data_IF_281987777026
#
_entry.id   IF_281987777026
#
_cell.length_a   1.000
_cell.length_b   1.000
_cell.length_c   1.000
_cell.angle_alpha   90.00
_cell.angle_beta   90.00
_cell.angle_gamma   90.00
#
_symmetry.space_group_name_H-M   'P 1'
#
loop_
_entity.id
_entity.type
_entity.pdbx_description
1 polymer ?
#
# COMPACT_ATOMS: atom_id res chain seq x y z
N UNK A 1 44.62 -3.52 -48.49
CA UNK A 1 43.21 -3.43 -47.97
C UNK A 1 41.99 -2.87 -49.35
N UNK A 2 41.36 -3.79 -50.20
CA UNK A 2 40.48 -3.73 -50.84
C UNK A 2 39.03 -3.54 -50.15
N UNK A 3 38.85 -2.37 -50.14
CA UNK A 3 37.08 -2.25 -49.65
C UNK A 3 35.98 -2.03 -50.70
N UNK A 4 35.59 -3.39 -50.37
CA UNK A 4 34.32 -3.61 -51.46
C UNK A 4 33.01 -2.25 -51.14
N UNK A 5 33.43 -1.35 -52.28
CA UNK A 5 32.89 -0.17 -52.07
C UNK A 5 30.92 -0.20 -51.55
N UNK A 6 30.57 -1.41 -52.10
CA UNK A 6 28.84 -1.63 -51.92
C UNK A 6 28.62 -2.12 -51.00
N UNK A 7 29.82 -3.31 -49.78
CA UNK A 7 29.66 -3.52 -48.49
C UNK A 7 29.26 -2.46 -47.45
N UNK A 8 29.82 -1.53 -47.70
CA UNK A 8 30.23 -0.05 -46.99
C UNK A 8 28.95 0.73 -46.77
N UNK A 9 28.24 0.98 -48.13
CA UNK A 9 26.90 0.93 -48.71
C UNK A 9 25.59 0.63 -47.88
N UNK A 10 26.18 -0.99 -48.11
CA UNK A 10 24.63 -1.41 -47.41
C UNK A 10 24.44 -1.26 -45.95
N UNK A 11 26.08 -1.23 -45.14
CA UNK A 11 26.46 -1.57 -43.42
C UNK A 11 25.72 0.30 -42.77
N UNK A 12 26.56 1.28 -43.62
CA UNK A 12 26.04 2.65 -43.54
C UNK A 12 24.03 2.53 -43.81
N UNK A 13 23.44 2.19 -44.46
CA UNK A 13 22.03 2.12 -44.78
C UNK A 13 21.13 1.25 -43.80
N UNK A 14 21.89 0.24 -43.33
CA UNK A 14 21.50 -0.72 -42.16
C UNK A 14 21.68 0.18 -40.83
N UNK A 15 22.75 0.59 -40.64
CA UNK A 15 23.30 1.60 -38.97
C UNK A 15 21.93 2.78 -39.51
N UNK A 16 21.62 3.41 -40.39
CA UNK A 16 20.50 4.57 -40.56
C UNK A 16 19.75 4.51 -39.97
N UNK A 17 18.88 3.09 -40.49
CA UNK A 17 17.75 2.69 -40.19
C UNK A 17 17.34 1.99 -39.40
N UNK A 18 18.47 1.51 -38.60
CA UNK A 18 18.97 0.83 -37.00
C UNK A 18 18.25 2.08 -36.00
N UNK A 19 19.12 3.27 -36.58
CA UNK A 19 19.31 4.62 -35.81
C UNK A 19 17.82 5.31 -35.93
N UNK A 20 17.12 5.38 -36.66
CA UNK A 20 15.74 5.77 -37.27
C UNK A 20 15.13 4.96 -36.42
N UNK A 21 14.89 3.85 -36.61
CA UNK A 21 14.39 2.93 -35.49
C UNK A 21 14.01 3.21 -33.84
N UNK A 22 15.54 3.18 -33.24
CA UNK A 22 15.97 3.95 -32.40
C UNK A 22 15.33 5.18 -31.69
N UNK A 23 15.28 5.96 -32.67
CA UNK A 23 14.77 7.25 -32.73
C UNK A 23 13.21 7.34 -32.09
N UNK A 24 12.76 6.59 -33.37
CA UNK A 24 11.23 6.82 -33.12
C UNK A 24 10.72 5.79 -32.29
N UNK A 25 11.66 5.05 -31.97
CA UNK A 25 11.07 4.18 -30.68
C UNK A 25 11.28 5.24 -29.19
N UNK A 26 12.23 5.93 -29.05
CA UNK A 26 12.31 7.19 -28.21
C UNK A 26 11.04 8.25 -27.79
N UNK A 27 11.15 8.69 -29.51
CA UNK A 27 9.84 9.80 -29.56
C UNK A 27 8.66 9.04 -29.20
N UNK A 28 7.90 7.99 -29.46
CA UNK A 28 7.17 7.41 -29.13
C UNK A 28 6.84 6.77 -27.84
N UNK A 29 7.69 6.56 -26.93
CA UNK A 29 7.93 5.84 -25.68
C UNK A 29 7.57 7.82 -24.66
N UNK A 30 8.58 8.40 -24.91
CA UNK A 30 8.68 9.97 -23.77
C UNK A 30 7.31 10.31 -24.48
N UNK A 31 6.55 10.66 -25.87
CA UNK A 31 5.38 10.85 -26.07
C UNK A 31 4.43 10.48 -25.23
N UNK A 32 4.15 9.21 -24.79
CA UNK A 32 3.36 8.32 -23.89
C UNK A 32 3.79 8.36 -22.36
N UNK A 33 4.62 9.27 -22.20
CA UNK A 33 5.17 9.38 -20.46
C UNK A 33 4.55 11.19 -20.47
N UNK A 34 5.10 12.03 -21.60
CA UNK A 34 4.08 13.38 -22.06
C UNK A 34 2.59 12.92 -21.46
N UNK A 35 2.13 12.37 -22.26
CA UNK A 35 0.33 12.02 -22.02
C UNK A 35 0.13 11.51 -20.78
N UNK A 36 0.90 10.46 -19.77
CA UNK A 36 0.63 10.41 -18.24
C UNK A 36 0.67 11.23 -17.81
N UNK A 37 2.02 12.15 -18.11
CA UNK A 37 2.32 13.70 -16.89
C UNK A 37 1.54 14.42 -17.29
N UNK A 38 0.98 15.08 -18.24
CA UNK A 38 -0.37 16.03 -18.41
C UNK A 38 -1.62 14.89 -17.65
N UNK A 39 -1.71 13.91 -18.02
CA UNK A 39 -2.90 13.47 -17.13
C UNK A 39 -2.90 13.52 -15.28
N UNK A 40 -1.65 13.37 -14.98
CA UNK A 40 -1.58 13.17 -13.59
C UNK A 40 -1.58 14.80 -12.88
N UNK A 41 -0.99 15.41 -14.22
CA UNK A 41 -1.22 17.01 -14.04
C UNK A 41 -2.82 17.77 -13.54
N UNK A 42 -3.47 17.19 -14.32
CA UNK A 42 -4.89 17.37 -14.63
C UNK A 42 -5.68 17.03 -13.52
N UNK A 43 -5.21 15.44 -13.18
CA UNK A 43 -5.99 14.72 -12.15
C UNK A 43 -5.53 16.03 -10.66
N UNK A 44 -3.95 15.92 -10.43
CA UNK A 44 -3.98 16.92 -9.47
C UNK A 44 -4.60 17.79 -9.08
N UNK A 45 -4.44 18.82 -9.90
CA UNK A 45 -5.05 20.54 -10.02
C UNK A 45 -6.57 20.07 -9.71
N UNK A 46 -7.20 19.08 -10.24
CA UNK A 46 -8.77 18.82 -9.86
C UNK A 46 -9.28 18.62 -8.29
N UNK A 47 -7.93 17.81 -7.76
CA UNK A 47 -7.86 17.04 -6.59
C UNK A 47 -7.48 18.48 -5.13
N UNK A 48 -6.71 19.70 -5.60
CA UNK A 48 -6.07 20.39 -5.43
C UNK A 48 -7.52 21.79 -5.09
N UNK A 49 -8.11 21.57 -6.39
CA UNK A 49 -9.81 22.40 -6.66
C UNK A 49 -10.39 21.99 -5.42
N UNK A 50 -10.63 20.76 -4.95
CA UNK A 50 -11.81 20.46 -4.35
C UNK A 50 -11.63 20.98 -2.97
N UNK A 51 -12.90 21.40 -1.82
CA UNK A 51 -12.63 21.32 -0.80
C UNK A 51 -12.39 20.32 0.18
N UNK A 52 -11.43 19.94 0.22
CA UNK A 52 -11.12 18.89 1.09
C UNK A 52 -12.24 18.70 2.56
N UNK A 53 -11.80 19.62 3.53
CA UNK A 53 -11.85 19.53 5.23
C UNK A 53 -13.56 19.87 5.82
N UNK A 54 -13.93 20.42 4.95
CA UNK A 54 -15.98 20.06 5.60
C UNK A 54 -16.52 19.10 4.85
N UNK A 55 -16.23 18.69 3.77
CA UNK A 55 -16.93 17.20 3.24
C UNK A 55 -16.64 16.09 3.65
N UNK A 56 -15.70 16.34 4.46
CA UNK A 56 -14.81 14.66 4.76
C UNK A 56 -15.28 14.41 5.95
N UNK A 57 -15.67 16.06 7.15
CA UNK A 57 -16.03 15.91 8.33
C UNK A 57 -17.45 16.09 8.40
N UNK A 58 -18.09 15.53 7.53
CA UNK A 58 -19.45 15.85 7.41
C UNK A 58 -19.77 14.40 7.05
N UNK A 59 -18.80 13.57 6.44
CA UNK A 59 -18.77 11.87 6.13
C UNK A 59 -18.16 11.34 7.60
N UNK A 60 -17.72 11.58 8.26
CA UNK A 60 -16.93 11.32 9.31
C UNK A 60 -17.73 10.65 10.19
N UNK A 61 -18.84 11.99 10.13
CA UNK A 61 -20.26 11.68 11.51
C UNK A 61 -21.52 10.86 10.37
N UNK A 62 -21.57 10.20 9.48
CA UNK A 62 -22.20 9.26 8.98
C UNK A 62 -22.05 7.82 10.01
N UNK A 63 -23.56 7.30 10.07
CA UNK A 63 -23.85 6.06 10.33
C UNK A 63 -23.66 5.02 9.15
N UNK A 64 -23.35 5.36 8.14
CA UNK A 64 -23.02 4.47 6.85
C UNK A 64 -21.56 4.35 6.58
N UNK A 65 -20.94 4.52 7.29
CA UNK A 65 -19.12 4.41 6.88
C UNK A 65 -18.81 3.25 6.79
N UNK A 66 -17.64 2.85 5.90
CA UNK A 66 -17.85 1.36 5.73
C UNK A 66 -16.42 0.79 6.98
N UNK A 67 -16.89 -0.53 7.88
CA UNK A 67 -15.83 -0.56 8.48
C UNK A 67 -14.53 -1.43 7.28
N UNK A 68 -13.37 -0.69 8.12
CA UNK A 68 -12.20 -1.28 7.21
C UNK A 68 -11.25 -2.14 8.28
N UNK A 69 -10.70 -3.49 7.66
CA UNK A 69 -9.70 -3.91 8.08
C UNK A 69 -7.97 -3.70 8.57
N UNK A 70 -7.68 -3.56 8.87
CA UNK A 70 -5.77 -3.06 8.83
C UNK A 70 -5.42 -4.22 9.30
N UNK A 71 -5.01 -4.92 7.84
CA UNK A 71 -3.91 -6.29 8.41
C UNK A 71 -2.64 -5.62 8.52
N UNK A 72 -1.98 -6.19 9.18
CA UNK A 72 -0.12 -5.77 9.87
C UNK A 72 0.16 -7.33 9.82
N UNK A 73 0.71 -7.82 8.72
CA UNK A 73 1.95 -8.71 8.79
C UNK A 73 3.11 -8.00 9.38
N UNK A 74 3.57 -9.03 10.35
CA UNK A 74 4.74 -8.92 11.07
C UNK A 74 5.82 -9.94 11.51
N UNK A 75 6.80 -9.54 11.31
CA UNK A 75 7.85 -11.22 11.13
C UNK A 75 9.33 -10.21 11.52
N UNK A 76 9.47 -10.48 12.94
CA UNK A 76 11.07 -9.61 13.40
C UNK A 76 10.95 -8.50 13.69
N UNK A 77 9.51 -7.80 14.26
CA UNK A 77 9.33 -6.25 13.92
C UNK A 77 9.53 -5.37 15.37
N UNK A 78 10.14 -6.27 16.29
CA UNK A 78 10.11 -5.54 17.80
C UNK A 78 10.73 -4.37 17.85
N UNK A 79 11.29 -3.80 17.15
CA UNK A 79 11.80 -2.29 16.63
C UNK A 79 10.61 -0.99 17.10
N UNK A 80 9.59 -1.56 16.06
CA UNK A 80 8.79 -0.80 15.49
C UNK A 80 7.22 -0.73 15.82
N UNK A 81 7.22 -2.38 16.07
CA UNK A 81 5.63 -2.80 15.80
C UNK A 81 4.98 -2.05 17.01
N UNK A 82 5.36 -1.70 17.86
CA UNK A 82 4.32 -1.30 18.98
C UNK A 82 4.18 0.42 18.41
N UNK A 83 4.51 1.27 18.45
CA UNK A 83 4.53 2.47 17.25
C UNK A 83 3.51 2.34 16.26
N UNK A 84 3.95 1.64 15.45
CA UNK A 84 3.00 1.49 13.92
C UNK A 84 1.63 0.94 14.45
N UNK A 85 1.22 -0.07 15.04
CA UNK A 85 -0.18 -0.11 16.08
C UNK A 85 -0.64 1.46 17.10
N UNK A 86 -0.03 1.90 17.51
CA UNK A 86 -0.17 3.16 18.16
C UNK A 86 -0.48 3.86 17.43
N UNK A 87 0.26 3.97 16.49
CA UNK A 87 -0.21 5.13 14.98
C UNK A 87 -1.76 4.80 14.41
N UNK A 88 -1.54 3.31 14.21
CA UNK A 88 -2.78 3.01 13.57
C UNK A 88 -4.16 2.85 14.31
N UNK A 89 -4.12 3.08 15.94
CA UNK A 89 -5.44 3.66 16.84
C UNK A 89 -5.58 4.63 16.99
N UNK A 90 -4.30 5.77 16.73
CA UNK A 90 -4.96 6.81 16.37
C UNK A 90 -5.08 7.20 15.06
N UNK A 91 -5.61 6.84 14.09
CA UNK A 91 -6.22 7.00 12.47
C UNK A 91 -7.83 7.87 13.08
N UNK A 92 -7.64 8.84 11.97
CA UNK A 92 -8.62 9.48 12.25
C UNK A 92 -10.38 9.11 11.17
N UNK A 93 -10.47 7.79 11.66
CA UNK A 93 -11.67 6.85 10.89
C UNK A 93 -12.13 6.36 11.94
N UNK A 94 -13.63 6.24 12.49
CA UNK A 94 -13.70 5.70 13.70
C UNK A 94 -13.79 4.34 13.28
N UNK A 95 -14.50 3.40 12.17
CA UNK A 95 -14.87 2.08 12.12
C UNK A 95 -13.63 1.31 11.70
N UNK A 96 -12.55 1.24 12.33
CA UNK A 96 -11.40 0.44 11.96
C UNK A 96 -11.43 -0.78 12.79
N UNK A 97 -10.92 -2.03 12.47
CA UNK A 97 -10.48 -2.70 12.84
C UNK A 97 -8.94 -3.30 12.73
N UNK A 98 -7.97 -3.38 13.79
CA UNK A 98 -6.98 -3.86 13.53
C UNK A 98 -6.51 -5.49 13.67
N UNK A 99 -5.84 -5.57 13.09
CA UNK A 99 -5.22 -7.01 12.67
C UNK A 99 -4.13 -7.21 12.67
N UNK A 100 -3.35 -7.40 13.55
CA UNK A 100 -1.92 -7.87 13.24
C UNK A 100 -1.50 -9.03 13.28
N UNK A 101 -0.61 -9.63 12.44
CA UNK A 101 -0.90 -11.03 12.45
C UNK A 101 0.96 -10.99 12.52
N UNK A 102 1.43 -11.80 13.75
CA UNK A 102 2.63 -11.97 13.82
C UNK A 102 2.95 -13.83 12.76
N UNK A 103 3.49 -13.39 11.86
CA UNK A 103 3.54 -14.67 10.85
C UNK A 103 5.28 -15.27 11.23
N UNK A 104 5.24 -15.98 12.62
CA UNK A 104 6.19 -16.37 13.34
C UNK A 104 7.59 -16.04 13.94
N UNK A 105 7.81 -14.80 13.95
CA UNK A 105 8.82 -13.99 15.13
C UNK A 105 9.32 -15.19 16.00
N UNK A 106 10.94 -14.72 15.47
CA UNK A 106 11.73 -15.11 16.36
C UNK A 106 12.21 -14.21 17.42
N UNK A 107 11.98 -13.04 17.78
CA UNK A 107 12.42 -11.72 18.34
C UNK A 107 11.31 -11.40 19.24
N UNK A 108 11.29 -10.94 19.97
CA UNK A 108 10.38 -9.86 20.88
C UNK A 108 9.19 -9.32 20.63
N UNK A 109 8.69 -9.36 19.36
CA UNK A 109 7.62 -8.77 18.33
C UNK A 109 6.56 -9.37 19.01
N UNK A 110 6.15 -10.41 19.39
CA UNK A 110 4.93 -10.62 20.15
C UNK A 110 4.49 -10.31 21.65
N UNK A 111 6.10 -10.34 22.31
CA UNK A 111 6.44 -10.00 23.73
C UNK A 111 6.09 -8.45 23.98
N UNK A 112 6.40 -7.66 22.84
CA UNK A 112 6.30 -6.35 23.34
C UNK A 112 4.51 -5.41 22.88
N UNK A 113 3.59 -6.47 21.93
CA UNK A 113 2.72 -6.70 21.78
C UNK A 113 1.79 -7.01 22.88
N UNK A 114 2.04 -8.20 23.77
CA UNK A 114 1.51 -8.64 24.88
C UNK A 114 1.33 -7.70 25.98
N UNK A 115 2.99 -7.17 26.17
CA UNK A 115 3.23 -6.10 27.09
C UNK A 115 2.33 -4.32 27.16
N UNK A 116 2.36 -4.17 25.97
CA UNK A 116 1.55 -3.00 25.64
C UNK A 116 0.19 -3.22 25.74
N UNK A 117 -0.67 -4.19 24.94
CA UNK A 117 -1.92 -3.92 24.74
C UNK A 117 -2.33 -4.58 25.63
N UNK A 118 -1.83 -5.30 26.71
CA UNK A 118 -2.70 -6.59 27.74
C UNK A 118 -3.23 -7.48 26.89
N UNK A 119 -2.68 -8.59 26.17
CA UNK A 119 -3.30 -9.03 25.35
C UNK A 119 -3.71 -10.67 25.85
N UNK A 120 -5.30 -11.00 25.30
CA UNK A 120 -6.09 -12.00 25.91
C UNK A 120 -5.94 -13.10 25.41
N UNK A 121 -6.10 -14.25 25.19
CA UNK A 121 -6.29 -15.44 24.47
C UNK A 121 -7.55 -15.42 23.89
N UNK A 122 -8.12 -15.56 23.04
CA UNK A 122 -9.49 -15.34 22.68
C UNK A 122 -9.75 -17.01 21.89
N UNK A 123 -10.77 -17.70 21.79
CA UNK A 123 -11.49 -18.75 21.09
C UNK A 123 -12.33 -18.10 20.12
N UNK A 124 -10.72 -18.12 19.00
CA UNK A 124 -11.40 -17.65 17.30
C UNK A 124 -11.67 -18.47 16.62
N UNK A 125 -12.27 -19.98 16.11
CA UNK A 125 -12.47 -20.79 15.16
C UNK A 125 -12.63 -19.64 14.13
N UNK A 126 -12.04 -19.78 12.97
CA UNK A 126 -11.80 -19.10 11.92
C UNK A 126 -12.64 -19.50 11.33
N UNK A 127 -13.79 -18.67 10.43
CA UNK A 127 -15.23 -19.10 9.70
C UNK A 127 -14.93 -20.06 8.65
N UNK A 128 -14.24 -20.05 8.41
CA UNK A 128 -13.98 -21.09 7.14
C UNK A 128 -12.72 -22.17 6.92
N UNK A 129 -12.32 -23.33 6.11
CA UNK A 129 -11.32 -24.30 6.37
C UNK A 129 -10.82 -23.63 5.43
N UNK A 130 -9.78 -22.89 5.88
CA UNK A 130 -8.60 -21.91 5.14
C UNK A 130 -7.24 -23.25 4.87
N UNK A 131 -6.74 -23.15 4.17
CA UNK A 131 -5.55 -23.93 3.72
C UNK A 131 -4.00 -22.82 4.45
N UNK A 132 -4.38 -22.26 5.52
CA UNK A 132 -3.38 -21.55 6.09
C UNK A 132 -2.59 -22.15 7.32
N UNK A 133 -1.47 -22.42 7.23
CA UNK A 133 -0.71 -22.38 8.35
C UNK A 133 -1.01 -22.52 9.81
N UNK A 134 -0.94 -23.08 10.35
CA UNK A 134 -1.85 -23.57 11.77
C UNK A 134 -1.28 -22.06 12.88
N UNK A 135 -2.83 -21.32 12.82
CA UNK A 135 -2.95 -20.34 13.75
C UNK A 135 -2.90 -20.98 15.27
N UNK A 136 -1.63 -20.89 15.46
CA UNK A 136 -1.37 -21.16 17.00
C UNK A 136 -2.12 -20.42 18.18
N UNK A 137 -2.78 -18.92 17.91
CA UNK A 137 -3.24 -18.27 19.27
C UNK A 137 -4.26 -17.29 18.42
N UNK A 138 -4.99 -16.68 19.14
CA UNK A 138 -5.79 -15.72 18.42
C UNK A 138 -5.91 -14.67 20.39
N UNK A 139 -5.48 -13.39 19.88
CA UNK A 139 -5.09 -12.64 21.28
C UNK A 139 -6.24 -11.46 20.78
N UNK A 140 -6.95 -10.95 21.42
CA UNK A 140 -7.88 -9.48 22.00
C UNK A 140 -6.89 -9.06 22.85
N UNK A 141 -6.91 -7.34 22.33
CA UNK A 141 -6.53 -6.42 23.32
C UNK A 141 -7.40 -6.14 24.64
N UNK A 142 -7.20 -6.47 25.95
CA UNK A 142 -8.31 -6.10 27.11
C UNK A 142 -8.08 -3.90 27.09
N UNK A 143 -7.21 -3.45 26.40
CA UNK A 143 -6.74 -2.01 26.14
C UNK A 143 -7.99 -0.81 25.22
N UNK A 144 -8.31 -1.73 24.65
CA UNK A 144 -9.08 -1.63 23.49
C UNK A 144 -9.67 -2.78 22.24
N UNK A 145 -11.17 -2.64 22.04
CA UNK A 145 -12.02 -3.22 21.32
C UNK A 145 -11.42 -3.60 19.55
N UNK A 146 -10.49 -2.80 19.14
CA UNK A 146 -10.45 -2.47 17.79
C UNK A 146 -8.99 -2.90 17.96
N UNK A 147 -7.93 -3.95 18.18
CA UNK A 147 -7.05 -4.49 18.23
C UNK A 147 -7.16 -6.05 18.35
N UNK A 148 -6.89 -7.04 17.17
CA UNK A 148 -6.64 -8.61 17.41
C UNK A 148 -5.25 -8.36 16.85
N UNK A 149 -4.86 -9.77 17.35
CA UNK A 149 -3.10 -10.28 17.28
C UNK A 149 -3.24 -11.51 16.87
N UNK A 150 -3.19 -11.74 15.94
CA UNK A 150 -2.90 -13.48 15.34
C UNK A 150 -1.83 -14.08 15.47
N UNK A 151 -1.11 -14.89 16.44
CA UNK A 151 0.18 -15.57 16.33
C UNK A 151 -0.30 -17.05 15.31
N UNK A 152 0.96 -17.13 14.36
CA UNK A 152 0.85 -18.11 13.20
C UNK A 152 2.36 -19.10 12.95
N UNK A 153 2.58 -20.08 12.44
CA UNK A 153 3.34 -20.81 11.83
C UNK A 153 4.21 -19.53 10.84
N UNK A 154 5.05 -19.23 10.84
CA UNK A 154 5.90 -18.87 9.31
C UNK A 154 5.38 -19.42 8.34
N UNK A 155 4.92 -18.76 7.09
CA UNK A 155 4.25 -18.73 5.76
C UNK A 155 4.85 -17.68 4.51
N UNK A 156 4.92 -16.23 5.02
CA UNK A 156 5.46 -15.22 4.50
C UNK A 156 3.95 -14.73 4.26
N UNK A 157 4.36 -13.06 3.47
CA UNK A 157 3.50 -12.29 4.02
C UNK A 157 2.52 -12.07 3.09
N UNK A 158 2.07 -12.96 2.05
CA UNK A 158 1.10 -13.24 1.26
C UNK A 158 0.25 -14.19 2.36
N UNK A 159 0.46 -15.20 3.09
CA UNK A 159 -0.19 -16.41 3.87
C UNK A 159 -0.70 -14.97 4.96
N UNK A 160 0.27 -14.64 5.64
CA UNK A 160 -0.65 -13.49 7.24
C UNK A 160 -1.59 -12.93 6.11
N UNK A 161 -1.36 -11.83 5.41
CA UNK A 161 -2.24 -11.42 4.91
C UNK A 161 -3.85 -12.36 4.39
N UNK A 162 -3.53 -13.33 3.94
CA UNK A 162 -4.67 -14.05 3.62
C UNK A 162 -5.54 -14.36 5.21
N UNK A 163 -4.59 -14.79 5.86
CA UNK A 163 -5.09 -14.79 6.90
C UNK A 163 -5.84 -13.84 8.25
N UNK A 164 -5.53 -12.93 8.23
CA UNK A 164 -6.38 -11.65 8.33
C UNK A 164 -7.27 -11.45 7.63
N UNK A 165 -7.10 -11.54 5.52
CA UNK A 165 -8.24 -11.10 5.13
C UNK A 165 -9.45 -12.07 5.69
N UNK A 166 -9.58 -13.63 5.88
CA UNK A 166 -10.14 -14.38 6.27
C UNK A 166 -10.72 -14.56 7.82
N UNK A 167 -9.94 -13.73 8.51
CA UNK A 167 -10.71 -13.35 9.96
C UNK A 167 -11.85 -12.19 10.11
N UNK A 168 -11.40 -11.39 9.05
CA UNK A 168 -12.27 -10.17 9.76
C UNK A 168 -13.59 -9.97 8.67
N UNK A 169 -14.54 -9.60 9.24
CA UNK A 169 -16.04 -9.31 9.06
C UNK A 169 -16.24 -7.73 7.77
N UNK A 170 -15.06 -6.96 8.18
CA UNK A 170 -15.16 -5.90 7.47
C UNK A 170 -15.60 -5.92 6.07
N UNK A 171 -16.52 -5.14 5.60
CA UNK A 171 -16.39 -4.55 4.01
C UNK A 171 -15.04 -4.46 3.16
N UNK A 172 -14.43 -3.74 3.88
CA UNK A 172 -13.26 -3.24 3.06
C UNK A 172 -11.80 -3.84 3.89
N UNK A 173 -10.56 -4.03 3.41
CA UNK A 173 -9.79 -3.97 4.52
C UNK A 173 -8.24 -3.39 3.51
N UNK A 174 -7.77 -3.08 4.45
CA UNK A 174 -6.13 -2.61 3.69
C UNK A 174 -4.91 -3.19 4.70
N UNK A 175 -4.24 -3.42 3.58
CA UNK A 175 -2.61 -3.79 3.83
C UNK A 175 -1.56 -2.72 4.13
N UNK A 176 -1.06 -3.20 5.29
CA UNK A 176 0.40 -2.27 5.48
C UNK A 176 1.19 -3.46 5.96
N UNK A 177 2.57 -2.53 6.06
CA UNK A 177 4.03 -3.03 6.28
C UNK A 177 4.26 -2.52 7.56
N UNK A 178 4.50 -3.78 8.59
CA UNK A 178 4.40 -3.46 9.89
C UNK A 178 5.50 -2.10 10.63
N UNK A 179 6.46 -1.67 9.55
CA UNK A 179 7.36 -0.49 9.31
C UNK A 179 6.77 0.97 8.63
N UNK A 180 5.43 0.94 8.15
CA UNK A 180 5.40 1.87 7.45
C UNK A 180 4.10 2.88 8.57
N UNK A 181 4.57 4.21 8.43
CA UNK A 181 3.18 4.81 9.15
C UNK A 181 2.20 5.83 8.31
N UNK A 182 1.10 5.51 9.01
CA UNK A 182 -0.23 6.00 7.91
C UNK A 182 -0.44 7.23 8.67
N UNK A 183 -0.44 8.47 7.23
CA UNK A 183 -0.96 9.99 7.84
C UNK A 183 -2.51 9.62 8.81
N UNK A 184 -2.72 10.49 9.66
CA UNK A 184 -4.31 9.96 10.46
C UNK A 184 -5.03 10.17 9.53
N UNK A 185 -5.20 11.13 8.89
CA UNK A 185 -6.31 11.53 7.63
C UNK A 185 -6.36 10.55 6.45
N UNK A 186 -5.18 9.45 6.38
CA UNK A 186 -4.73 8.81 5.35
C UNK A 186 -6.01 8.00 4.69
N UNK A 187 -6.40 7.47 5.67
CA UNK A 187 -7.49 6.17 5.49
C UNK A 187 -8.78 6.70 5.32
N UNK A 188 -9.11 7.70 5.84
CA UNK A 188 -10.13 8.74 5.32
C UNK A 188 -10.02 9.16 3.83
N UNK A 189 -9.04 9.68 3.73
CA UNK A 189 -8.67 10.29 1.89
C UNK A 189 -9.01 8.82 0.86
N UNK A 190 -8.17 8.16 1.57
CA UNK A 190 -8.53 6.40 0.41
C UNK A 190 -9.64 5.80 0.35
N UNK A 191 -10.60 6.05 1.74
CA UNK A 191 -11.39 5.50 1.54
C UNK A 191 -12.98 6.13 0.88
N UNK A 192 -12.81 7.14 0.57
CA UNK A 192 -13.60 8.40 -0.15
C UNK A 192 -13.77 7.52 -1.55
N UNK A 193 -13.14 6.86 -2.49
CA UNK A 193 -13.84 6.40 -3.24
C UNK A 193 -14.72 5.54 -3.29
N UNK A 194 -14.87 4.77 -2.59
CA UNK A 194 -15.83 3.33 -1.85
C UNK A 194 -16.78 4.09 -1.41
N UNK A 195 -17.02 5.42 -0.53
CA UNK A 195 -17.94 6.30 -0.42
C UNK A 195 -18.69 6.77 -1.61
N UNK A 196 -17.78 7.54 -2.67
CA UNK A 196 -18.77 8.27 -3.41
C UNK A 196 -18.77 7.47 -4.63
N UNK A 197 -18.32 6.09 -4.85
CA UNK A 197 -18.97 5.19 -5.77
C UNK A 197 -18.12 3.89 -5.68
N UNK A 198 -19.39 3.06 -4.69
CA UNK A 198 -19.42 1.57 -3.96
C UNK A 198 -19.49 0.77 -4.97
N UNK A 199 -20.29 1.10 -5.88
CA UNK A 199 -20.36 -0.02 -7.23
C UNK A 199 -19.37 -0.51 -7.96
N UNK A 200 -18.51 0.75 -8.13
CA UNK A 200 -17.52 0.81 -9.18
C UNK A 200 -15.90 0.78 -8.70
N UNK A 201 -15.71 1.31 -7.48
CA UNK A 201 -14.67 0.90 -6.43
C UNK A 201 -14.29 -0.38 -5.85
N UNK A 202 -13.62 -1.00 -6.52
CA UNK A 202 -13.01 -2.28 -5.93
C UNK A 202 -11.49 -2.48 -5.32
N UNK A 203 -11.05 -1.16 -5.39
CA UNK A 203 -9.30 -1.25 -5.01
C UNK A 203 -9.21 0.11 -5.28
N UNK A 204 -7.86 0.63 -4.13
CA UNK A 204 -7.77 2.21 -3.95
C UNK A 204 -6.28 2.40 -3.52
N UNK A 205 -5.11 2.56 -3.83
CA UNK A 205 -3.73 2.52 -3.28
C UNK A 205 -3.27 4.17 -3.03
N UNK A 206 -3.31 4.43 -1.90
CA UNK A 206 -2.26 5.48 -1.23
C UNK A 206 -1.39 5.52 -1.63
N UNK A 207 -0.84 7.13 -1.32
CA UNK A 207 0.31 7.45 -2.22
C UNK A 207 1.59 7.36 -0.81
N UNK A 208 2.46 6.38 -1.22
CA UNK A 208 3.66 6.30 -0.27
C UNK A 208 4.51 6.95 -0.41
N UNK A 209 5.54 7.72 0.72
CA UNK A 209 6.51 8.58 0.40
C UNK A 209 7.68 8.44 1.47
N UNK A 210 9.01 9.03 1.21
CA UNK A 210 9.83 8.09 2.25
C UNK A 210 9.90 8.99 3.11
N UNK A 211 10.47 8.42 4.36
CA UNK A 211 10.11 9.25 5.89
C UNK A 211 11.32 9.54 6.13
N UNK A 212 12.13 8.73 5.53
CA UNK A 212 13.93 9.28 5.86
C UNK A 212 14.60 11.17 5.63
N UNK A 213 14.39 11.66 7.18
CA UNK A 213 14.86 12.94 6.66
C UNK A 213 13.86 13.92 7.56
N UNK A 214 12.60 13.46 7.61
CA UNK A 214 11.49 14.19 8.29
C UNK A 214 11.49 14.09 9.86
N UNK A 215 11.01 14.64 10.54
CA UNK A 215 11.14 14.86 12.19
C UNK A 215 9.60 13.73 12.41
N UNK A 216 9.48 12.83 13.19
CA UNK A 216 8.31 12.09 13.29
C UNK A 216 7.93 12.04 14.73
N UNK A 217 7.22 12.39 15.37
CA UNK A 217 6.46 12.98 16.50
C UNK A 217 5.07 11.96 16.90
N UNK A 218 5.44 11.16 17.91
CA UNK A 218 3.77 10.13 18.59
C UNK A 218 3.14 9.75 16.75
N UNK A 219 4.18 9.07 16.31
CA UNK A 219 4.01 8.51 14.73
C UNK A 219 3.25 9.39 13.80
N UNK A 220 3.19 10.97 14.04
CA UNK A 220 2.99 12.12 13.39
C UNK A 220 4.72 12.05 12.32
N UNK A 221 4.27 12.94 10.86
CA UNK A 221 5.27 13.42 10.75
C UNK A 221 5.32 14.95 10.82
N UNK A 222 5.73 15.44 12.17
CA UNK A 222 6.10 16.79 12.67
C UNK A 222 6.16 17.55 11.31
N UNK A 223 7.73 17.53 11.18
CA UNK A 223 8.40 18.11 9.97
C UNK A 223 8.56 17.31 8.75
N UNK A 224 8.59 17.74 7.34
CA UNK A 224 8.74 17.10 6.16
C UNK A 224 10.27 17.77 6.16
N UNK A 225 11.16 17.05 5.96
CA UNK A 225 12.70 17.24 5.27
C UNK A 225 12.97 16.06 4.44
N UNK A 226 14.73 16.56 3.83
CA UNK A 226 15.14 15.56 2.79
C UNK A 226 15.97 14.71 3.40
N UNK A 227 16.33 13.46 2.89
CA UNK A 227 17.59 12.63 3.41
C UNK A 227 18.94 13.32 3.07
N UNK A 228 20.12 13.29 4.44
CA UNK A 228 21.20 14.43 4.40
C UNK A 228 22.15 13.05 2.89
N UNK A 229 21.65 11.41 3.10
CA UNK A 229 22.25 10.43 1.79
C UNK A 229 21.80 11.15 0.65
N UNK A 230 23.00 11.75 -0.69
CA UNK A 230 22.37 11.50 -1.96
C UNK A 230 21.37 10.26 -2.57
N UNK A 231 21.98 8.92 -2.14
CA UNK A 231 20.81 8.13 -2.19
C UNK A 231 19.74 8.38 -1.98
N UNK A 232 18.84 8.70 -0.67
CA UNK A 232 18.06 8.80 -0.04
C UNK A 232 17.37 10.17 -0.76
N UNK A 233 17.80 10.79 -0.92
CA UNK A 233 17.56 12.16 -1.87
C UNK A 233 16.65 11.60 -3.98
N UNK A 234 18.02 10.57 -4.40
CA UNK A 234 17.32 10.04 -5.25
C UNK A 234 15.86 9.14 -5.11
N UNK A 235 16.17 8.42 -4.22
CA UNK A 235 14.56 7.79 -3.66
C UNK A 235 13.68 8.43 -3.42
N UNK A 236 13.85 9.43 -2.45
CA UNK A 236 12.84 10.77 -2.71
C UNK A 236 11.83 11.34 -4.11
N UNK A 237 12.80 11.66 -5.12
CA UNK A 237 12.56 11.81 -6.26
C UNK A 237 11.73 10.95 -7.22
N UNK A 238 12.03 9.16 -7.12
CA UNK A 238 11.57 8.15 -7.86
C UNK A 238 9.99 8.33 -7.25
N UNK A 239 9.67 7.87 -5.94
CA UNK A 239 8.65 8.43 -5.03
C UNK A 239 8.06 9.24 -5.24
N UNK A 240 7.93 10.45 -5.54
CA UNK A 240 7.44 11.60 -6.05
C UNK A 240 6.93 10.94 -7.81
N UNK A 241 7.83 10.93 -8.27
CA UNK A 241 7.74 10.62 -9.60
C UNK A 241 6.75 9.27 -9.87
N UNK A 242 7.32 8.44 -8.78
CA UNK A 242 6.26 6.85 -9.21
C UNK A 242 4.73 7.45 -9.02
N UNK A 243 4.43 8.05 -7.42
CA UNK A 243 2.90 8.21 -7.14
C UNK A 243 2.21 9.35 -7.45
N UNK A 244 2.60 10.65 -7.90
CA UNK A 244 2.34 11.84 -8.09
C UNK A 244 1.96 11.77 -10.13
N UNK A 245 3.62 11.71 -10.51
CA UNK A 245 3.52 11.48 -11.94
C UNK A 245 2.85 9.91 -12.74
N UNK A 246 3.26 8.99 -12.57
CA UNK A 246 2.83 7.58 -12.89
C UNK A 246 1.76 7.05 -12.71
N UNK A 247 1.30 6.69 -11.50
CA UNK A 247 0.32 5.87 -10.60
C UNK A 247 -0.96 6.84 -11.01
N UNK A 248 -0.58 8.33 -10.51
CA UNK A 248 -2.07 8.92 -10.99
C UNK A 248 -2.32 9.49 -12.51
N UNK A 249 -1.25 9.51 -12.89
CA UNK A 249 -1.77 9.87 -14.01
C UNK A 249 -2.22 8.96 -15.20
N UNK A 250 -1.78 7.36 -14.23
CA UNK A 250 -2.40 5.85 -15.20
C UNK A 250 -3.66 5.63 -14.69
N UNK A 251 -4.16 6.29 -12.91
CA UNK A 251 -5.77 5.70 -12.80
C UNK A 251 -6.40 7.20 -13.41
N UNK A 252 -5.72 7.99 -13.82
CA UNK A 252 -6.55 9.38 -14.50
C UNK A 252 -6.94 8.43 -15.83
N UNK A 253 -6.46 8.10 -16.70
CA UNK A 253 -6.93 7.42 -18.15
C UNK A 253 -7.31 5.76 -17.78
N UNK A 254 -7.83 5.57 -16.57
CA UNK A 254 -8.48 3.98 -16.26
C UNK A 254 -7.46 2.82 -16.45
N UNK A 255 -6.13 2.84 -16.39
CA UNK A 255 -4.91 2.25 -17.02
C UNK A 255 -4.30 1.49 -15.46
N UNK A 256 -4.52 2.11 -14.47
CA UNK A 256 -4.13 1.89 -13.38
C UNK A 256 -4.09 0.38 -12.94
N UNK A 257 -2.98 -0.46 -13.34
CA UNK A 257 -3.01 -2.01 -13.22
C UNK A 257 -2.17 -2.48 -11.54
N UNK A 258 -1.48 -1.66 -10.72
CA UNK A 258 -0.52 -2.13 -9.87
C UNK A 258 -1.12 -0.85 -8.47
N UNK A 259 -1.37 -1.49 -7.22
CA UNK A 259 -1.24 -1.19 -6.17
C UNK A 259 -0.26 -1.36 -5.14
N UNK A 260 0.24 -0.13 -4.69
CA UNK A 260 1.57 -0.76 -3.22
C UNK A 260 0.92 -1.44 -2.52
N UNK A 261 1.72 -2.36 -2.38
CA UNK A 261 1.70 -3.50 -1.14
C UNK A 261 1.64 -2.43 -0.03
N UNK A 262 2.77 -1.75 0.25
CA UNK A 262 2.28 -0.76 1.65
C UNK A 262 1.19 -0.13 2.27
N UNK A 263 0.56 0.46 1.03
CA UNK A 263 -1.09 0.98 1.41
C UNK A 263 -1.75 0.69 0.52
N UNK A 264 -2.85 -0.10 0.15
CA UNK A 264 -3.69 -0.54 -0.27
C UNK A 264 -5.35 -1.03 0.38
N UNK A 265 -6.11 0.04 -0.45
CA UNK A 265 -7.28 -1.32 -0.03
C UNK A 265 -8.30 -1.51 -0.60
N UNK A 266 -8.87 -2.45 -0.62
CA UNK A 266 -9.35 -3.49 -1.37
C UNK A 266 -11.15 -4.05 -0.79
N UNK A 267 -11.66 -4.19 -1.90
CA UNK A 267 -12.99 -4.81 -1.32
C UNK A 267 -12.88 -6.24 -0.67
N UNK A 268 -13.15 -6.48 0.30
CA UNK A 268 -13.17 -8.03 1.03
C UNK A 268 -13.67 -8.99 0.42
N UNK A 269 -14.63 -9.05 -0.03
CA UNK A 269 -15.50 -9.78 -0.69
C UNK A 269 -14.97 -10.43 -1.79
N UNK A 270 -14.52 -9.19 -2.88
CA UNK A 270 -14.06 -9.65 -3.96
C UNK A 270 -12.59 -10.35 -4.13
N UNK A 271 -11.66 -9.43 -3.35
CA UNK A 271 -10.49 -10.42 -3.33
C UNK A 271 -10.71 -11.52 -2.35
N UNK A 272 -11.67 -12.05 -1.66
CA UNK A 272 -12.26 -13.68 -1.25
C UNK A 272 -12.64 -14.49 -2.25
N UNK A 273 -13.47 -13.80 -3.50
CA UNK A 273 -14.46 -14.40 -4.53
C UNK A 273 -12.28 -15.12 -5.77
N UNK A 274 -11.94 -14.44 -5.23
CA UNK A 274 -10.69 -14.65 -6.24
C UNK A 274 -9.67 -15.66 -5.72
N UNK A 275 -9.49 -15.99 -4.38
CA UNK A 275 -8.69 -17.08 -3.56
C UNK A 275 -7.38 -15.91 -2.51
N UNK A 276 -8.13 -14.92 -2.65
CA UNK A 276 -6.87 -14.34 -1.80
C UNK A 276 -5.74 -13.59 -2.65
N UNK A 277 -4.44 -13.78 -1.73
CA UNK A 277 -3.31 -13.26 -2.17
C UNK A 277 -2.20 -14.81 -2.93
N UNK A 278 -2.22 -14.68 -3.79
CA UNK A 278 -1.16 -15.60 -4.29
C UNK A 278 -0.09 -16.11 -3.55
N UNK A 279 0.02 -17.11 -2.94
CA UNK A 279 0.90 -17.50 -1.46
C UNK A 279 2.67 -18.21 -2.44
N UNK A 280 2.23 -18.37 -4.23
CA UNK A 280 3.45 -18.87 -4.93
C UNK A 280 4.22 -17.22 -5.58
N UNK A 281 3.76 -16.63 -5.50
CA UNK A 281 4.15 -15.42 -6.12
C UNK A 281 4.99 -14.68 -4.95
N UNK A 282 6.56 -14.21 -6.03
CA UNK A 282 7.29 -13.30 -4.89
C UNK A 282 7.20 -12.10 -4.77
N UNK A 283 5.77 -11.51 -5.61
CA UNK A 283 5.37 -10.35 -5.22
C UNK A 283 3.57 -10.38 -5.29
N UNK A 284 3.48 -9.89 -4.07
CA UNK A 284 2.20 -9.50 -3.69
C UNK A 284 0.87 -8.51 -4.76
#
# INVERSE_FOLDING_TARGET
MIGLPGVEAEVRAVLLLAGVGVLAYYLFINGVYLVIHLAAIHRLRNELERPDVETTNRSLGSPFLPGVAILVPAFNEEAVIVETVQALLNLNYPATEIIVINDGSQDRTLDRLHSEFDLQLVDAEPPFDIDTRAIRNVFKSARTDDLLVIDRENGGKSEALNTGLWLTDQPLFCAIDADSLIDPDGLTKVLRPFIDRPEETVAVGGTVQVANGCDIEDGRVSRIGLPDSFLGRIQVMEYLRAFYSGRLGLAQIGSLILISGAFGVFRTDLIREIGGYNTESITE
#
